data_IF_721078833419
#
_entry.id   IF_721078833419
#
_cell.length_a   1.000
_cell.length_b   1.000
_cell.length_c   1.000
_cell.angle_alpha   90.00
_cell.angle_beta   90.00
_cell.angle_gamma   90.00
#
_symmetry.space_group_name_H-M   'P 1'
#
loop_
_entity.id
_entity.type
_entity.pdbx_description
1 polymer ?
#
# COMPACT_ATOMS: atom_id res chain seq x y z
N UNK A 1 -6.58 13.20 -11.81
CA UNK A 1 -6.76 12.80 -10.11
C UNK A 1 -5.95 14.33 -9.75
N UNK A 2 -6.66 15.14 -8.95
CA UNK A 2 -5.57 16.09 -8.16
C UNK A 2 -4.43 15.46 -7.35
N UNK A 3 -3.65 16.49 -7.83
CA UNK A 3 -2.05 15.82 -7.13
C UNK A 3 -2.08 16.36 -5.54
N UNK A 4 -3.46 17.34 -4.90
CA UNK A 4 -3.29 16.78 -3.36
C UNK A 4 -3.89 15.30 -2.88
N UNK A 5 -5.15 14.93 -3.73
CA UNK A 5 -5.46 13.63 -3.72
C UNK A 5 -4.50 12.52 -3.51
N UNK A 6 -3.49 12.86 -4.81
CA UNK A 6 -2.65 11.48 -5.00
C UNK A 6 -1.54 11.38 -3.56
N UNK A 7 -1.12 12.73 -2.95
CA UNK A 7 -0.51 12.44 -1.56
C UNK A 7 -1.01 11.82 -0.50
N UNK A 8 -1.95 12.14 -0.51
CA UNK A 8 -3.36 12.22 0.34
C UNK A 8 -3.23 10.26 0.35
N UNK A 9 -3.96 9.74 -0.73
CA UNK A 9 -3.33 8.40 -0.80
C UNK A 9 -2.62 8.07 -0.89
N UNK A 10 -1.45 8.20 -1.18
CA UNK A 10 0.06 7.87 -0.89
C UNK A 10 -0.02 7.79 0.76
N UNK A 11 0.11 8.20 1.57
CA UNK A 11 0.13 8.62 2.68
C UNK A 11 -0.43 7.58 3.50
N UNK A 12 -1.98 7.41 3.31
CA UNK A 12 -2.70 6.45 3.71
C UNK A 12 -2.55 5.01 3.23
N UNK A 13 -1.99 5.17 2.21
CA UNK A 13 -1.91 3.66 1.71
C UNK A 13 -0.27 2.97 2.29
N UNK A 14 0.48 4.12 2.78
CA UNK A 14 2.09 3.34 2.87
C UNK A 14 1.27 3.61 4.59
N UNK A 15 0.48 3.89 5.15
CA UNK A 15 -0.02 3.93 6.84
C UNK A 15 -0.26 2.21 6.98
N UNK A 16 -1.42 2.13 6.19
CA UNK A 16 -2.04 0.45 5.90
C UNK A 16 -1.10 -0.23 5.47
N UNK A 17 0.21 -0.02 5.06
CA UNK A 17 0.45 -1.23 4.73
C UNK A 17 1.49 -1.28 5.92
N UNK A 18 2.52 -0.44 6.57
CA UNK A 18 2.66 -0.59 7.25
C UNK A 18 2.18 -1.09 8.67
N UNK A 19 1.30 -0.43 9.03
CA UNK A 19 0.39 -1.75 10.07
C UNK A 19 0.11 -2.76 9.57
N UNK A 20 -0.43 -3.17 8.68
CA UNK A 20 -0.15 -4.46 8.33
C UNK A 20 1.24 -5.31 8.54
N UNK A 21 2.05 -4.61 7.92
CA UNK A 21 3.40 -4.70 8.06
C UNK A 21 3.56 -5.86 9.33
N UNK A 22 3.40 -4.46 10.46
CA UNK A 22 3.74 -4.63 12.08
C UNK A 22 2.94 -5.83 12.73
N UNK A 23 1.91 -5.77 12.26
CA UNK A 23 0.76 -7.03 12.57
C UNK A 23 0.92 -8.53 11.75
N UNK A 24 1.21 -8.76 10.81
CA UNK A 24 2.07 -9.63 9.96
C UNK A 24 3.30 -10.49 10.93
N UNK A 25 4.02 -9.41 11.36
CA UNK A 25 4.70 -9.57 12.47
C UNK A 25 4.57 -10.46 13.76
N UNK A 26 3.37 -10.47 14.08
CA UNK A 26 2.77 -10.86 15.44
C UNK A 26 2.83 -12.52 15.06
N UNK A 27 3.26 -13.39 16.27
CA UNK A 27 2.81 -14.38 16.45
C UNK A 27 1.48 -14.59 16.17
N UNK A 28 0.87 -15.49 16.19
CA UNK A 28 -0.49 -16.02 15.65
C UNK A 28 -0.93 -16.71 17.22
N UNK A 29 -2.03 -16.24 17.38
CA UNK A 29 -2.64 -16.25 18.61
C UNK A 29 -3.50 -18.04 18.89
N UNK A 30 -2.88 -19.06 19.04
CA UNK A 30 -3.44 -20.01 18.96
C UNK A 30 -5.23 -20.13 19.90
N UNK A 31 -6.07 -20.28 18.84
CA UNK A 31 -7.38 -19.97 19.69
C UNK A 31 -8.19 -18.73 18.86
N UNK A 32 -7.81 -18.14 17.96
CA UNK A 32 -9.01 -17.51 17.91
C UNK A 32 -9.17 -17.58 15.99
N UNK A 33 -10.52 -17.97 16.07
CA UNK A 33 -11.68 -18.27 14.89
C UNK A 33 -11.06 -17.63 13.68
N UNK A 34 -10.80 -16.22 13.93
CA UNK A 34 -11.02 -15.47 12.78
C UNK A 34 -9.14 -14.76 12.85
N UNK A 35 -8.93 -15.03 11.38
CA UNK A 35 -7.77 -14.97 11.20
C UNK A 35 -7.57 -14.09 9.67
N UNK A 36 -7.21 -12.60 10.22
CA UNK A 36 -7.06 -11.10 8.80
C UNK A 36 -6.21 -11.73 8.38
N UNK A 37 -5.78 -12.08 7.12
CA UNK A 37 -5.07 -12.16 6.15
C UNK A 37 -3.85 -10.84 6.00
N UNK A 38 -3.24 -10.75 7.25
CA UNK A 38 -2.18 -9.68 7.09
C UNK A 38 -1.31 -9.54 5.99
N UNK A 39 -0.66 -10.47 5.27
CA UNK A 39 0.09 -10.51 4.26
C UNK A 39 -0.51 -10.30 2.66
N UNK A 40 -2.04 -10.70 2.97
CA UNK A 40 -3.27 -9.84 1.68
C UNK A 40 -3.08 -8.52 1.79
N UNK A 41 -3.25 -7.96 3.01
CA UNK A 41 -3.84 -6.65 2.90
C UNK A 41 -2.42 -5.56 2.75
N UNK A 42 -0.99 -6.30 3.20
CA UNK A 42 0.30 -5.80 2.60
C UNK A 42 0.59 -5.99 1.85
N UNK A 43 0.02 -7.32 0.72
CA UNK A 43 0.14 -6.83 -1.09
C UNK A 43 -0.75 -5.93 -1.42
N UNK A 44 -1.42 -5.84 -0.98
CA UNK A 44 -2.63 -4.76 -1.75
C UNK A 44 -2.30 -3.23 -1.68
N UNK A 45 -1.54 -3.39 -0.48
CA UNK A 45 -1.38 -2.14 -0.14
C UNK A 45 -0.12 -1.17 -1.08
N UNK A 46 0.31 -2.61 -1.16
CA UNK A 46 1.63 -1.92 -1.55
C UNK A 46 1.76 -1.56 -3.45
N UNK A 47 0.75 -2.71 -3.86
CA UNK A 47 0.04 -2.68 -4.92
C UNK A 47 -0.14 -1.06 -5.13
N UNK A 48 -1.05 -0.85 -4.46
CA UNK A 48 -1.98 0.36 -4.77
C UNK A 48 -0.87 1.53 -4.22
N UNK A 49 -0.11 1.77 -3.55
CA UNK A 49 1.12 2.69 -3.41
C UNK A 49 1.92 2.69 -4.80
N UNK A 50 2.23 1.54 -5.57
CA UNK A 50 2.84 1.16 -6.50
C UNK A 50 2.37 2.24 -7.65
N UNK A 51 1.26 1.75 -7.89
CA UNK A 51 0.17 2.33 -8.54
C UNK A 51 -0.06 3.57 -8.52
N UNK A 52 -0.37 4.69 -7.63
CA UNK A 52 -0.33 5.92 -7.04
C UNK A 52 1.67 6.72 -7.49
N UNK A 53 2.55 6.14 -7.26
CA UNK A 53 3.46 6.40 -7.43
C UNK A 53 4.26 6.40 -9.03
N UNK A 54 3.24 5.16 -9.55
CA UNK A 54 3.54 5.54 -11.12
C UNK A 54 2.57 6.61 -11.75
N UNK A 55 1.52 6.89 -11.07
CA UNK A 55 0.12 8.30 -11.21
C UNK A 55 0.81 9.19 -11.11
N UNK A 56 1.64 9.54 -9.86
CA UNK A 56 2.60 10.60 -9.69
C UNK A 56 3.62 11.02 -10.43
N UNK A 57 4.51 10.21 -11.16
CA UNK A 57 5.69 10.12 -11.91
C UNK A 57 5.00 10.96 -13.37
N UNK A 58 3.80 9.93 -13.94
CA UNK A 58 2.76 10.34 -15.03
C UNK A 58 2.69 11.89 -14.85
N UNK A 59 2.35 12.35 -13.49
CA UNK A 59 1.72 13.51 -13.30
C UNK A 59 3.02 14.36 -13.18
N UNK A 60 4.26 14.30 -13.14
CA UNK A 60 5.43 15.08 -13.00
C UNK A 60 6.16 15.04 -14.42
N UNK A 61 5.42 14.68 -15.14
CA UNK A 61 6.36 14.80 -16.89
C UNK A 61 7.45 13.56 -16.80
N UNK A 62 7.80 12.74 -15.79
CA UNK A 62 8.74 12.03 -16.00
C UNK A 62 7.90 10.36 -16.33
N UNK A 63 8.67 10.20 -17.65
CA UNK A 63 7.80 8.85 -18.23
C UNK A 63 9.01 8.15 -17.88
N UNK A 64 8.64 6.96 -17.58
CA UNK A 64 9.43 5.83 -17.05
C UNK A 64 9.34 5.10 -18.20
N UNK A 65 10.25 4.48 -18.69
CA UNK A 65 10.54 4.03 -20.17
C UNK A 65 10.03 2.20 -20.33
N UNK A 66 8.77 1.63 -20.79
CA UNK A 66 7.98 0.91 -20.74
C UNK A 66 8.94 0.04 -21.47
N UNK A 67 9.76 -0.71 -20.86
CA UNK A 67 10.67 -1.79 -21.77
C UNK A 67 10.23 -2.67 -21.31
#
# INVERSE_FOLDING_TARGET
MDQTLTLILMAVTTLVAAFSLYKARKPLELGRSWHVPWNGILFLGLLAFLLLLRHQLSLSGVDLPAR
#
